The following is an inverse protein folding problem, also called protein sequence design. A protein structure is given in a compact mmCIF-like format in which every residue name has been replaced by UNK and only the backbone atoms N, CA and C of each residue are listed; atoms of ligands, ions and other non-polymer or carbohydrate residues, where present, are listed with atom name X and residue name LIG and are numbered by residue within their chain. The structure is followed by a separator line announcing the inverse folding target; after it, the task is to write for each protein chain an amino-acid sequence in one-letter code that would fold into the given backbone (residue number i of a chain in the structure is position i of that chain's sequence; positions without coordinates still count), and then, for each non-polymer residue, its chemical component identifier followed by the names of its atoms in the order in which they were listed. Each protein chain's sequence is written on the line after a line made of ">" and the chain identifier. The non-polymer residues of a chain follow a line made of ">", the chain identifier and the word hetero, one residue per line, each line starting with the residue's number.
data_IF_370186153365
#
_entry.id   IF_370186153365
#
_cell.length_a   1.000
_cell.length_b   1.000
_cell.length_c   1.000
_cell.angle_alpha   90.00
_cell.angle_beta   90.00
_cell.angle_gamma   90.00
#
_symmetry.space_group_name_H-M   'P 1'
#
loop_
_entity.id
_entity.type
_entity.pdbx_description
1 polymer ?
#
# COMPACT_ATOMS: atom_id res chain seq x y z
N UNK A 1 7.08 -16.02 50.85
CA UNK A 1 6.93 -14.63 50.44
C UNK A 1 8.04 -14.26 49.04
N UNK A 2 7.90 -14.20 48.40
CA UNK A 2 9.07 -14.48 46.91
C UNK A 2 9.22 -13.25 46.16
N UNK A 3 10.55 -13.05 46.32
CA UNK A 3 11.01 -11.41 46.09
C UNK A 3 10.54 -10.94 44.99
N UNK A 4 10.85 -9.75 43.96
CA UNK A 4 10.93 -8.93 43.90
C UNK A 4 11.38 -9.11 42.15
N UNK A 5 10.62 -8.43 41.02
CA UNK A 5 11.68 -8.18 40.32
C UNK A 5 10.42 -7.31 39.08
N UNK A 6 11.49 -6.25 39.44
CA UNK A 6 10.90 -5.19 37.90
C UNK A 6 11.27 -5.07 36.95
N UNK A 7 10.55 -4.97 36.00
CA UNK A 7 11.22 -5.31 34.29
C UNK A 7 10.57 -4.23 33.52
N UNK A 8 10.14 -2.91 33.66
CA UNK A 8 10.36 -1.85 32.61
C UNK A 8 11.15 -2.39 31.54
N UNK A 9 10.72 -2.30 30.10
CA UNK A 9 11.36 -2.40 28.83
C UNK A 9 11.03 -2.26 27.97
N UNK A 10 10.36 -1.10 27.03
CA UNK A 10 10.39 -0.58 26.30
C UNK A 10 8.96 0.11 25.58
N UNK A 11 8.67 1.49 26.77
CA UNK A 11 7.88 2.51 26.17
C UNK A 11 8.60 2.48 24.85
N UNK A 12 8.74 2.41 23.39
CA UNK A 12 8.60 2.40 21.91
C UNK A 12 8.00 3.52 21.66
N UNK A 13 8.87 4.89 21.09
CA UNK A 13 8.59 6.00 20.75
C UNK A 13 7.23 5.65 19.83
N UNK A 14 6.09 5.56 19.68
CA UNK A 14 5.17 6.01 18.89
C UNK A 14 5.23 7.48 18.43
N UNK A 15 6.18 8.10 17.65
CA UNK A 15 6.17 9.35 16.85
C UNK A 15 4.79 8.95 15.80
N UNK A 16 4.06 9.98 16.29
CA UNK A 16 2.81 10.15 15.65
C UNK A 16 3.05 10.74 14.30
N UNK A 17 3.75 9.67 13.84
CA UNK A 17 3.34 9.93 11.96
C UNK A 17 1.87 10.71 11.21
N UNK A 18 1.69 11.26 10.79
CA UNK A 18 0.56 11.44 10.85
C UNK A 18 -0.37 10.30 10.07
N UNK A 19 -0.71 9.19 10.71
CA UNK A 19 -1.20 8.09 10.32
C UNK A 19 -1.93 7.41 9.43
N UNK A 20 -2.24 8.44 8.28
CA UNK A 20 -2.59 8.41 7.16
C UNK A 20 -1.46 8.28 5.57
N UNK A 21 -0.18 8.83 6.36
CA UNK A 21 0.43 9.20 4.94
C UNK A 21 1.38 7.67 5.32
N UNK A 22 2.10 7.58 6.48
CA UNK A 22 2.41 6.30 7.00
C UNK A 22 2.14 4.90 6.42
N UNK A 23 1.07 4.53 6.09
CA UNK A 23 0.32 3.31 5.75
C UNK A 23 0.41 3.17 4.95
N UNK A 24 0.63 4.24 3.51
CA UNK A 24 0.41 4.00 1.89
C UNK A 24 2.79 3.75 1.59
N UNK A 25 3.24 4.35 2.14
CA UNK A 25 4.85 4.39 2.12
C UNK A 25 4.88 2.89 2.74
N UNK A 26 4.37 2.73 3.91
CA UNK A 26 4.86 0.70 4.39
C UNK A 26 4.40 -0.27 3.28
N UNK A 27 2.94 0.43 2.72
CA UNK A 27 2.47 -0.18 1.81
C UNK A 27 3.21 -1.19 0.37
N UNK A 28 3.55 0.51 0.03
CA UNK A 28 5.11 0.23 -1.03
C UNK A 28 6.41 -0.61 -0.76
N UNK A 29 6.74 -0.11 0.45
CA UNK A 29 7.78 -0.82 0.76
C UNK A 29 7.77 -2.84 0.49
N UNK A 30 6.33 -3.03 1.36
CA UNK A 30 6.22 -4.55 0.91
C UNK A 30 5.77 -4.58 -0.65
N UNK A 31 5.18 -3.42 -1.62
CA UNK A 31 5.01 -3.99 -2.55
C UNK A 31 5.98 -4.20 -3.91
N UNK A 32 7.36 -3.31 -3.46
CA UNK A 32 8.38 -3.28 -4.39
C UNK A 32 9.27 -4.98 -4.35
N UNK A 33 9.09 -5.60 -3.29
CA UNK A 33 9.53 -6.99 -3.33
C UNK A 33 8.73 -8.07 -4.13
N UNK A 34 7.18 -7.67 -4.58
CA UNK A 34 6.26 -8.38 -5.00
C UNK A 34 5.90 -8.20 -6.48
N UNK A 35 7.10 -7.51 -7.22
CA UNK A 35 7.28 -7.03 -8.37
C UNK A 35 6.12 -8.41 -9.76
N UNK A 36 5.90 -9.44 -9.24
CA UNK A 36 5.21 -10.39 -9.85
C UNK A 36 3.79 -9.60 -10.37
N UNK A 37 2.81 -9.07 -9.15
CA UNK A 37 1.76 -8.42 -9.55
C UNK A 37 1.39 -7.37 -10.57
N UNK A 38 2.78 -6.56 -10.92
CA UNK A 38 2.64 -5.99 -12.10
C UNK A 38 2.59 -6.52 -13.29
N UNK A 39 2.90 -7.65 -13.50
CA UNK A 39 3.40 -8.55 -14.51
C UNK A 39 1.63 -7.88 -15.24
N UNK A 40 1.96 -8.45 -17.03
CA UNK A 40 0.60 -8.38 -18.02
C UNK A 40 0.21 -9.78 -18.03
N UNK A 41 1.24 -10.62 -17.84
CA UNK A 41 0.61 -11.78 -18.21
C UNK A 41 -0.41 -12.36 -18.03
N UNK A 42 -1.69 -13.34 -19.03
CA UNK A 42 -2.47 -14.05 -18.46
C UNK A 42 -2.40 -15.34 -18.25
N UNK A 43 -1.25 -15.63 -18.65
CA UNK A 43 -0.88 -17.33 -18.43
C UNK A 43 -1.38 -18.08 -17.33
N UNK A 44 -2.36 -18.91 -16.96
CA UNK A 44 -2.68 -19.34 -15.71
C UNK A 44 -2.01 -19.85 -14.47
N UNK A 45 -0.60 -20.25 -14.59
CA UNK A 45 0.08 -20.63 -14.14
C UNK A 45 0.45 -19.01 -12.86
N UNK A 46 0.88 -18.20 -14.27
CA UNK A 46 1.51 -16.30 -13.91
C UNK A 46 0.02 -15.85 -13.07
N UNK A 47 -1.39 -16.21 -13.67
CA UNK A 47 -2.37 -15.65 -12.37
C UNK A 47 -2.35 -16.47 -10.87
N UNK A 48 -1.98 -17.96 -11.07
CA UNK A 48 -2.02 -18.65 -9.98
C UNK A 48 -1.35 -17.86 -8.42
N UNK A 49 0.41 -17.35 -9.37
CA UNK A 49 1.41 -16.85 -8.43
C UNK A 49 1.09 -15.88 -8.27
N UNK A 50 0.25 -15.18 -8.65
CA UNK A 50 -0.23 -13.50 -8.43
C UNK A 50 -1.10 -13.53 -7.62
N UNK A 51 -2.09 -14.61 -7.19
CA UNK A 51 -3.06 -14.71 -6.10
C UNK A 51 -2.61 -15.28 -5.29
N UNK A 52 -1.16 -15.55 -4.86
CA UNK A 52 -0.43 -16.53 -3.97
C UNK A 52 0.42 -15.16 -3.55
N UNK A 53 0.92 -14.52 -4.39
CA UNK A 53 1.29 -12.88 -3.59
C UNK A 53 0.41 -11.85 -3.60
N UNK A 54 -0.67 -11.67 -3.66
CA UNK A 54 -1.78 -10.99 -3.06
C UNK A 54 -1.97 -11.22 -1.89
N UNK A 55 -2.24 -12.92 -1.73
CA UNK A 55 -2.31 -13.41 -0.17
C UNK A 55 -1.33 -12.67 0.89
N UNK A 56 0.17 -13.19 0.45
CA UNK A 56 1.15 -12.98 1.28
C UNK A 56 1.34 -11.40 1.58
N UNK A 57 0.97 -10.11 0.68
CA UNK A 57 1.43 -8.95 0.94
C UNK A 57 -0.04 -8.54 1.16
N UNK A 58 -1.27 -9.16 1.75
CA UNK A 58 -2.61 -9.43 2.33
C UNK A 58 -2.12 -9.77 3.95
N UNK A 59 -1.13 -10.53 3.92
CA UNK A 59 -0.65 -11.35 5.39
C UNK A 59 -0.01 -10.06 5.80
N UNK A 60 1.52 -9.62 5.19
CA UNK A 60 2.37 -8.39 5.53
C UNK A 60 1.93 -7.23 6.03
N UNK A 61 0.67 -6.93 5.40
CA UNK A 61 -0.40 -5.70 5.49
C UNK A 61 -0.50 -5.76 6.89
N UNK A 62 -1.63 -6.53 7.12
CA UNK A 62 -2.14 -7.23 8.47
C UNK A 62 -1.22 -7.17 9.97
N UNK A 63 0.21 -7.32 9.48
CA UNK A 63 1.21 -7.74 10.45
C UNK A 63 1.91 -6.27 10.68
N UNK A 64 2.47 -5.51 9.55
CA UNK A 64 3.06 -3.99 9.88
C UNK A 64 1.86 -3.37 9.89
N UNK A 65 0.52 -2.91 9.58
CA UNK A 65 -0.24 -2.12 9.64
C UNK A 65 -1.41 -1.94 10.91
N UNK A 66 -0.72 -3.33 11.18
CA UNK A 66 -2.25 -3.47 12.02
C UNK A 66 -3.47 -3.17 11.63
N UNK A 67 -3.81 -3.09 10.38
CA UNK A 67 -5.73 -2.67 10.15
C UNK A 67 -6.17 -3.68 9.37
N UNK A 68 -7.00 -4.08 9.52
CA UNK A 68 -8.35 -5.06 8.64
C UNK A 68 -8.34 -4.66 7.61
N UNK A 69 -7.91 -5.24 6.53
CA UNK A 69 -8.37 -4.64 5.56
C UNK A 69 -8.59 -6.13 4.75
N UNK A 70 -9.97 -6.20 3.59
CA UNK A 70 -10.15 -7.60 3.15
C UNK A 70 -9.42 -7.07 1.54
N UNK A 71 -8.89 -8.76 1.22
CA UNK A 71 -7.98 -8.69 -0.22
C UNK A 71 -8.76 -8.58 -1.30
N UNK A 72 -10.38 -8.34 -1.21
CA UNK A 72 -10.87 -7.40 -2.02
C UNK A 72 -10.48 -5.66 -2.03
N UNK A 73 -10.40 -5.48 -1.14
CA UNK A 73 -10.03 -3.95 -0.65
C UNK A 73 -8.53 -3.30 -0.76
N UNK A 74 -7.85 -4.30 -0.71
CA UNK A 74 -6.59 -4.28 -1.14
C UNK A 74 -6.05 -4.58 -2.43
N UNK A 75 -6.67 -5.07 -2.77
CA UNK A 75 -6.54 -5.25 -4.64
C UNK A 75 -7.13 -4.06 -5.28
N UNK A 76 -8.09 -3.50 -5.14
CA UNK A 76 -8.48 -2.11 -5.17
C UNK A 76 -7.92 -0.84 -4.83
N UNK A 77 -7.19 -0.68 -3.55
CA UNK A 77 -6.15 -0.23 -3.11
C UNK A 77 -5.14 0.06 -4.09
N UNK A 78 -4.47 -1.60 -4.45
CA UNK A 78 -2.85 -0.88 -5.31
C UNK A 78 -3.56 -0.59 -6.78
N UNK A 79 -4.46 -1.18 -7.25
CA UNK A 79 -4.69 -0.36 -8.70
C UNK A 79 -5.39 0.43 -8.80
N UNK A 80 -5.93 1.07 -7.89
CA UNK A 80 -6.23 2.72 -7.44
C UNK A 80 -4.82 3.61 -7.64
N UNK A 81 -4.10 3.29 -6.70
CA UNK A 81 -2.46 3.65 -6.96
C UNK A 81 -2.09 3.53 -8.37
N UNK A 82 -2.07 2.34 -8.41
CA UNK A 82 -1.60 2.53 -10.20
C UNK A 82 -2.33 3.40 -11.31
N UNK A 83 -3.22 3.51 -10.89
CA UNK A 83 -4.18 4.00 -12.36
C UNK A 83 -4.58 5.63 -11.75
N UNK A 84 -3.63 6.14 -10.92
CA UNK A 84 -3.35 7.57 -10.12
C UNK A 84 -1.97 7.75 -10.56
N UNK A 85 -0.91 6.87 -10.40
CA UNK A 85 0.59 7.10 -11.27
C UNK A 85 0.29 7.58 -12.85
N UNK A 86 -0.61 6.35 -13.60
CA UNK A 86 -0.65 6.06 -14.85
C UNK A 86 -1.57 7.83 -14.97
N UNK A 87 -2.24 8.65 -14.26
CA UNK A 87 -2.99 9.82 -14.82
C UNK A 87 -1.85 10.82 -14.64
N UNK A 88 -0.91 10.34 -13.80
CA UNK A 88 0.18 11.79 -13.54
C UNK A 88 1.08 11.54 -14.20
N UNK A 89 1.37 10.42 -14.97
CA UNK A 89 2.86 9.89 -15.74
C UNK A 89 2.30 10.12 -17.35
N UNK A 90 0.66 10.31 -18.05
CA UNK A 90 0.53 9.95 -19.04
C UNK A 90 0.63 11.18 -20.07
N UNK A 91 1.64 11.36 -20.28
CA UNK A 91 2.26 12.79 -21.60
C UNK A 91 1.26 12.99 -22.52
N UNK A 92 -0.03 11.73 -22.87
CA UNK A 92 -0.87 12.45 -23.68
C UNK A 92 -2.50 13.02 -23.49
N UNK A 93 -1.99 12.80 -21.70
CA UNK A 93 -3.38 13.31 -21.00
C UNK A 93 -3.65 14.90 -20.63
N UNK A 94 -2.39 14.90 -21.16
CA UNK A 94 -2.52 16.70 -20.81
C UNK A 94 -2.88 16.98 -22.31
N UNK A 95 -4.65 16.79 -22.42
CA UNK A 95 -5.18 17.41 -23.07
C UNK A 95 -5.92 18.81 -22.56
N UNK A 96 -5.31 19.95 -23.09
CA UNK A 96 -5.85 21.39 -23.35
C UNK A 96 -6.68 21.90 -22.62
N UNK A 97 -6.70 21.07 -21.00
CA UNK A 97 -7.81 22.01 -20.40
C UNK A 97 -7.69 23.06 -20.42
N UNK A 98 -8.97 23.71 -21.03
CA UNK A 98 -9.29 25.84 -20.33
C UNK A 98 -9.09 25.45 -18.77
N UNK A 99 -8.26 26.24 -18.49
CA UNK A 99 -8.10 27.06 -17.52
C UNK A 99 -8.82 28.12 -17.08
N UNK A 100 -10.14 27.87 -16.55
CA UNK A 100 -11.57 29.02 -16.31
C UNK A 100 -10.72 29.58 -15.13
N UNK A 101 -10.03 30.59 -15.58
CA UNK A 101 -9.30 31.53 -14.22
C UNK A 101 -11.05 32.63 -14.73
N UNK A 102 -11.31 32.77 -13.29
CA UNK A 102 -12.47 33.45 -12.56
C UNK A 102 -12.14 35.02 -13.44
N UNK A 103 -12.89 35.70 -14.26
CA UNK A 103 -12.52 37.00 -14.38
C UNK A 103 -13.32 37.55 -13.38
N UNK A 104 -12.31 38.47 -12.53
CA UNK A 104 -12.28 39.94 -11.77
C UNK A 104 -13.39 40.84 -13.28
#
# INVERSE_FOLDING_TARGET
>A
MSSASENSTSDFLTEEVPAKISSNLKLMEILESYNIIFNKSQVPKIKEKKEQAYKEIHQKYILQIGRDLTEKQLKRKIQNMKTELKKKTDKTGTGNKKINVMKM
#
